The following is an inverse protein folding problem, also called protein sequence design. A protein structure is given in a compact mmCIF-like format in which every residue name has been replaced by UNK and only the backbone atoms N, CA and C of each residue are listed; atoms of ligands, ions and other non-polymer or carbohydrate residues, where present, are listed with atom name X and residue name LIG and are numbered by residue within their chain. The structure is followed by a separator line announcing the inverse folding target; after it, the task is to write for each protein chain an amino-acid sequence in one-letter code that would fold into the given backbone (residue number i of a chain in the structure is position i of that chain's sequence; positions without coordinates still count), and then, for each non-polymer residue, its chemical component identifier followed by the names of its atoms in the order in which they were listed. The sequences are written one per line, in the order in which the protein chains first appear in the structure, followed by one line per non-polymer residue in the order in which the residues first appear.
data_IF_827672030388
#
_entry.id   IF_827672030388
#
_cell.length_a   1.000
_cell.length_b   1.000
_cell.length_c   1.000
_cell.angle_alpha   90.00
_cell.angle_beta   90.00
_cell.angle_gamma   90.00
#
_symmetry.space_group_name_H-M   'P 1'
#
loop_
_entity.id
_entity.type
_entity.pdbx_description
1 polymer ?
#
# COMPACT_ATOMS: atom_id res chain seq x y z
N UNK A 1 -27.65 -12.73 27.63
CA UNK A 1 -26.58 -13.60 26.68
C UNK A 1 -25.35 -12.83 26.51
N UNK A 2 -24.51 -12.41 26.94
CA UNK A 2 -23.27 -11.55 26.47
C UNK A 2 -22.96 -11.94 25.11
N UNK A 3 -22.66 -10.94 24.18
CA UNK A 3 -22.46 -11.48 22.87
C UNK A 3 -21.26 -11.44 23.22
N UNK A 4 -20.80 -12.74 22.45
CA UNK A 4 -19.27 -13.41 22.23
C UNK A 4 -18.57 -11.92 21.83
N UNK A 5 -17.56 -11.72 22.26
CA UNK A 5 -16.38 -10.16 21.46
C UNK A 5 -15.72 -10.70 20.35
N UNK A 6 -16.13 -10.45 19.35
CA UNK A 6 -15.26 -10.76 17.87
C UNK A 6 -13.64 -11.02 18.35
N UNK A 7 -13.81 -11.77 18.20
CA UNK A 7 -12.00 -12.63 18.14
C UNK A 7 -11.11 -11.70 16.98
N UNK A 8 -9.84 -11.10 18.04
CA UNK A 8 -8.90 -10.00 17.31
C UNK A 8 -9.06 -10.63 15.87
N UNK A 9 -8.74 -9.59 15.24
CA UNK A 9 -8.05 -10.37 13.12
C UNK A 9 -7.05 -9.74 13.27
N UNK A 10 -5.94 -10.77 12.90
CA UNK A 10 -4.55 -10.04 12.50
C UNK A 10 -4.74 -9.80 11.00
N UNK A 11 -4.13 -8.74 10.30
CA UNK A 11 -4.85 -7.77 9.12
C UNK A 11 -3.26 -7.01 8.90
N UNK A 12 -2.73 -6.71 7.42
CA UNK A 12 -1.51 -5.93 6.83
C UNK A 12 -2.45 -4.52 6.23
N UNK A 13 -1.62 -3.50 6.73
CA UNK A 13 -1.56 -2.22 5.86
C UNK A 13 -0.53 -2.22 5.19
N UNK A 14 -0.84 -1.69 4.27
CA UNK A 14 0.15 -1.57 2.87
C UNK A 14 0.11 0.07 2.16
N UNK A 15 1.33 0.79 2.50
CA UNK A 15 1.05 2.07 1.46
C UNK A 15 2.86 2.27 1.02
N UNK A 16 2.84 2.85 -0.04
CA UNK A 16 3.87 3.73 -1.01
C UNK A 16 3.57 5.18 -0.92
N UNK A 17 4.03 5.97 -0.44
CA UNK A 17 3.81 7.46 -0.77
C UNK A 17 4.79 7.68 -2.02
N UNK A 18 4.68 9.48 -2.38
CA UNK A 18 4.59 9.59 -3.48
C UNK A 18 6.32 9.89 -3.68
N UNK A 19 7.10 9.69 -2.81
CA UNK A 19 8.28 9.36 -2.32
C UNK A 19 8.99 8.31 -3.17
N UNK A 20 8.51 7.14 -3.57
CA UNK A 20 8.64 5.95 -3.95
C UNK A 20 10.52 5.36 -3.04
N UNK A 21 10.62 5.33 -2.19
CA UNK A 21 11.27 4.82 -1.14
C UNK A 21 11.21 3.39 -0.68
N UNK A 22 9.73 3.11 -0.83
CA UNK A 22 9.75 1.56 -0.65
C UNK A 22 8.14 1.12 -0.02
N UNK A 23 7.89 -0.03 0.49
CA UNK A 23 6.73 -0.39 0.60
C UNK A 23 6.80 -0.43 2.00
N UNK A 24 5.94 0.58 3.00
CA UNK A 24 5.55 0.31 4.32
C UNK A 24 4.77 -0.85 4.81
N UNK A 25 5.00 -1.56 5.32
CA UNK A 25 4.07 -2.58 5.59
C UNK A 25 3.66 -2.51 7.14
N UNK A 26 2.43 -2.48 7.72
CA UNK A 26 2.14 -2.89 9.04
C UNK A 26 0.94 -4.01 9.09
N UNK A 27 2.07 -5.20 10.18
CA UNK A 27 0.77 -5.87 10.60
C UNK A 27 0.32 -5.72 11.93
N UNK A 28 -1.28 -5.58 11.92
CA UNK A 28 -1.80 -4.92 13.19
C UNK A 28 -2.57 -6.32 13.72
N UNK A 29 -3.25 -6.48 14.90
CA UNK A 29 -4.48 -7.17 15.28
C UNK A 29 -5.54 -5.64 15.49
N UNK A 30 -6.71 -6.02 15.35
CA UNK A 30 -7.81 -5.09 14.74
C UNK A 30 -8.96 -6.03 16.12
N UNK A 31 -9.33 -5.27 17.05
CA UNK A 31 -10.57 -6.17 17.82
C UNK A 31 -11.82 -5.49 17.80
N UNK A 32 -13.33 -5.54 18.30
CA UNK A 32 -13.89 -5.02 18.18
C UNK A 32 -14.43 -4.63 16.54
N UNK A 33 -15.64 -3.24 16.81
CA UNK A 33 -16.11 -2.90 15.85
C UNK A 33 -16.80 -1.41 15.86
N UNK A 34 -16.56 -0.95 14.78
CA UNK A 34 -16.82 0.69 14.30
C UNK A 34 -15.84 1.40 15.26
N UNK A 35 -16.81 2.50 16.15
CA UNK A 35 -15.95 3.48 17.13
C UNK A 35 -15.55 2.79 18.10
N UNK A 36 -15.46 1.50 18.14
CA UNK A 36 -14.54 0.74 19.84
C UNK A 36 -13.77 -0.02 19.13
N UNK A 37 -13.38 -0.11 17.93
CA UNK A 37 -12.23 -0.80 17.45
C UNK A 37 -10.98 -0.36 18.10
N UNK A 38 -10.35 -1.47 18.47
CA UNK A 38 -8.85 -1.16 18.96
C UNK A 38 -8.41 -1.93 18.06
N UNK A 39 -6.97 -1.34 17.68
CA UNK A 39 -5.69 -1.73 16.81
C UNK A 39 -4.50 -1.90 17.60
N UNK A 40 -3.89 -2.88 17.68
CA UNK A 40 -2.50 -2.88 18.34
C UNK A 40 -1.59 -3.50 17.05
N UNK A 41 -0.27 -2.32 16.72
CA UNK A 41 0.98 -2.99 15.50
C UNK A 41 1.72 -4.41 16.50
N UNK A 42 1.72 -4.74 15.35
CA UNK A 42 2.55 -6.56 15.69
C UNK A 42 3.77 -6.53 15.20
N UNK A 43 3.88 -5.45 13.64
CA UNK A 43 5.38 -5.26 13.27
C UNK A 43 5.34 -4.28 11.96
N UNK A 44 5.95 -3.67 12.14
CA UNK A 44 5.96 -2.60 11.02
C UNK A 44 7.28 -2.52 10.45
N UNK A 45 7.62 -2.11 9.13
CA UNK A 45 8.94 -2.15 8.53
C UNK A 45 8.43 -1.49 6.91
N UNK A 46 9.48 -0.68 6.61
CA UNK A 46 9.49 -0.44 5.33
C UNK A 46 10.91 -0.93 4.71
N UNK A 47 10.10 -1.49 3.47
CA UNK A 47 10.94 -2.16 2.38
C UNK A 47 11.39 -1.47 1.89
N UNK A 48 12.63 -1.38 0.99
CA UNK A 48 12.84 -0.48 -0.02
C UNK A 48 12.69 -1.36 -1.78
N UNK A 49 12.23 -0.38 -2.71
CA UNK A 49 11.99 -1.29 -3.91
C UNK A 49 13.33 -1.17 -4.62
N UNK A 50 13.01 -2.65 -5.19
CA UNK A 50 14.48 -3.24 -5.85
C UNK A 50 14.87 -1.37 -6.86
N UNK A 51 16.34 -1.51 -6.82
CA UNK A 51 16.52 -0.13 -7.20
C UNK A 51 15.97 0.00 -9.44
N UNK A 52 15.88 -1.29 -9.86
CA UNK A 52 15.37 -1.31 -11.52
C UNK A 52 14.02 -0.19 -11.30
N UNK A 53 13.03 -0.93 -10.37
CA UNK A 53 11.43 -0.71 -10.12
C UNK A 53 11.54 0.94 -9.40
N UNK A 54 12.19 1.22 -8.90
CA UNK A 54 12.63 2.51 -8.13
C UNK A 54 12.77 3.36 -9.18
N UNK A 55 13.43 3.20 -10.36
CA UNK A 55 14.08 3.77 -10.95
C UNK A 55 12.97 4.15 -12.83
N UNK A 56 12.12 3.47 -12.79
CA UNK A 56 11.14 2.93 -13.35
C UNK A 56 9.76 3.95 -13.09
N UNK A 57 10.02 3.53 -11.72
CA UNK A 57 8.66 4.53 -11.06
C UNK A 57 9.02 6.16 -11.06
N UNK A 58 9.93 6.67 -10.98
CA UNK A 58 10.91 7.98 -10.84
C UNK A 58 10.88 8.48 -12.55
N UNK A 59 10.92 7.48 -13.42
CA UNK A 59 11.05 7.99 -14.57
C UNK A 59 9.84 8.01 -15.24
N UNK A 60 8.61 7.54 -14.61
CA UNK A 60 6.88 8.00 -15.12
C UNK A 60 6.74 9.19 -14.71
N UNK A 61 7.33 10.16 -13.70
CA UNK A 61 7.62 11.93 -13.57
C UNK A 61 7.96 12.70 -14.45
N UNK A 62 9.07 11.98 -15.21
CA UNK A 62 10.17 12.73 -15.99
C UNK A 62 10.03 12.50 -17.40
N UNK A 63 9.68 11.40 -17.93
CA UNK A 63 10.02 10.64 -19.07
C UNK A 63 8.10 10.10 -19.97
N UNK A 64 7.40 10.50 -20.19
CA UNK A 64 6.14 10.91 -20.76
C UNK A 64 6.02 9.73 -22.08
N UNK A 65 7.31 9.15 -22.78
CA UNK A 65 7.39 8.01 -23.88
C UNK A 65 6.53 7.03 -23.39
N UNK A 66 5.48 6.13 -23.88
CA UNK A 66 5.09 5.40 -23.31
C UNK A 66 4.35 4.89 -21.92
N UNK A 67 3.79 6.21 -21.58
CA UNK A 67 3.54 6.10 -19.80
C UNK A 67 2.46 5.22 -19.46
N UNK A 68 1.88 5.04 -20.74
CA UNK A 68 0.81 3.90 -20.31
C UNK A 68 0.98 2.35 -20.27
N UNK A 69 1.70 2.37 -20.93
CA UNK A 69 2.60 0.71 -20.98
C UNK A 69 3.23 0.60 -19.54
N UNK A 70 4.07 1.64 -19.54
CA UNK A 70 4.67 1.29 -18.54
C UNK A 70 4.29 1.74 -17.21
N UNK A 71 2.88 2.84 -16.90
CA UNK A 71 2.64 2.35 -16.06
C UNK A 71 1.55 1.22 -16.09
N UNK A 72 1.01 0.30 -16.70
CA UNK A 72 -0.30 -1.04 -17.11
C UNK A 72 1.54 -2.30 -16.29
N UNK A 73 2.46 -1.80 -16.40
CA UNK A 73 3.56 -2.86 -16.25
C UNK A 73 3.97 -2.76 -15.10
N UNK A 74 4.35 -1.57 -14.18
CA UNK A 74 4.66 -1.33 -13.17
C UNK A 74 3.54 -1.08 -12.17
N UNK A 75 1.69 -1.43 -12.44
CA UNK A 75 1.11 -1.95 -11.80
C UNK A 75 1.48 -3.22 -11.12
N UNK A 76 1.88 -3.80 -11.82
CA UNK A 76 1.27 -5.43 -11.42
C UNK A 76 3.20 -5.69 -10.96
N UNK A 77 4.08 -5.20 -11.07
CA UNK A 77 5.18 -4.98 -10.33
C UNK A 77 5.35 -4.94 -8.91
N UNK A 78 4.72 -3.58 -9.06
CA UNK A 78 4.79 -2.57 -7.64
C UNK A 78 3.83 -4.10 -6.50
N UNK A 79 2.90 -4.42 -7.33
CA UNK A 79 1.86 -5.41 -6.77
C UNK A 79 2.73 -6.61 -5.87
N UNK A 80 3.76 -7.30 -6.89
CA UNK A 80 4.72 -7.96 -6.69
C UNK A 80 5.50 -7.72 -5.27
N UNK A 81 6.01 -6.28 -5.37
CA UNK A 81 7.03 -5.95 -4.26
C UNK A 81 6.33 -5.69 -2.99
N UNK A 82 4.77 -5.40 -2.89
CA UNK A 82 3.80 -5.43 -2.20
C UNK A 82 4.01 -6.78 -0.99
N UNK A 83 3.34 -7.92 -1.91
CA UNK A 83 3.50 -9.34 -1.86
C UNK A 83 4.76 -9.38 -1.00
N UNK A 84 5.74 -9.35 -2.01
CA UNK A 84 7.24 -9.81 -0.77
C UNK A 84 7.78 -8.93 0.19
N UNK A 85 7.27 -7.70 0.03
CA UNK A 85 7.46 -7.07 1.60
C UNK A 85 6.65 -7.58 2.65
N UNK A 86 5.35 -7.77 2.22
CA UNK A 86 4.29 -8.37 3.50
C UNK A 86 5.43 -10.05 3.94
N UNK A 87 5.20 -10.18 2.94
CA UNK A 87 5.84 -12.32 3.58
C UNK A 87 7.50 -11.58 4.20
N UNK A 88 8.40 -10.72 3.99
CA UNK A 88 9.54 -10.51 4.62
C UNK A 88 8.98 -10.10 5.64
N UNK A 89 8.37 -8.99 5.77
CA UNK A 89 7.85 -8.88 7.66
C UNK A 89 7.83 -9.68 8.12
N UNK A 90 6.46 -10.13 7.95
CA UNK A 90 5.85 -11.44 8.81
C UNK A 90 6.70 -12.39 8.93
N UNK A 91 7.71 -13.36 8.09
CA UNK A 91 8.76 -13.86 8.83
C UNK A 91 9.62 -13.22 9.90
N UNK A 92 9.96 -11.77 9.79
CA UNK A 92 10.90 -11.12 10.37
C UNK A 92 10.76 -11.18 11.66
N UNK A 93 8.83 -11.38 11.82
CA UNK A 93 8.31 -11.31 12.68
C UNK A 93 7.66 -12.38 13.40
N UNK A 94 7.88 -13.17 12.79
CA UNK A 94 7.65 -14.39 13.43
C UNK A 94 5.76 -15.15 13.11
N UNK A 95 5.51 -14.01 12.15
CA UNK A 95 3.65 -14.20 11.97
C UNK A 95 3.25 -14.98 11.17
N UNK A 96 2.72 -16.28 10.95
CA UNK A 96 2.25 -17.08 10.17
C UNK A 96 1.24 -16.38 9.26
N UNK A 97 1.48 -16.49 7.83
CA UNK A 97 0.61 -15.43 7.03
C UNK A 97 -0.84 -15.83 7.08
N UNK A 98 -0.61 -17.51 7.30
CA UNK A 98 -2.03 -18.19 7.14
C UNK A 98 -2.95 -17.66 8.52
N UNK A 99 -2.71 -16.80 9.24
CA UNK A 99 -3.32 -16.20 10.06
C UNK A 99 -3.79 -14.16 9.81
N UNK A 100 -3.45 -14.02 8.56
CA UNK A 100 -3.75 -13.00 8.24
C UNK A 100 -4.99 -12.93 7.30
N UNK A 101 -5.87 -12.26 7.99
CA UNK A 101 -7.84 -12.14 7.12
C UNK A 101 -7.51 -11.44 5.97
N UNK A 102 -7.03 -10.11 6.36
CA UNK A 102 -7.45 -9.24 5.28
C UNK A 102 -6.36 -8.45 5.47
N UNK A 103 -5.83 -7.93 3.85
CA UNK A 103 -4.78 -6.65 3.22
C UNK A 103 -5.24 -5.52 2.65
N UNK A 104 -5.29 -4.25 3.31
CA UNK A 104 -5.74 -3.20 3.09
C UNK A 104 -4.70 -2.25 2.38
N UNK A 105 -4.46 -2.23 0.74
CA UNK A 105 -3.67 -1.21 0.33
C UNK A 105 -3.72 0.11 0.07
N UNK A 106 -3.01 0.51 0.22
CA UNK A 106 -3.29 2.19 -0.52
C UNK A 106 -2.97 2.05 -2.08
N UNK A 107 -1.73 1.22 -2.00
CA UNK A 107 -0.96 1.21 -3.47
C UNK A 107 0.17 2.08 -3.37
N UNK A 108 0.72 2.49 -4.73
CA UNK A 108 1.61 3.23 -4.82
C UNK A 108 1.49 4.72 -5.71
N UNK A 109 1.32 5.71 -4.97
CA UNK A 109 0.41 7.01 -5.84
C UNK A 109 1.46 7.56 -6.56
N UNK A 110 0.76 7.14 -8.09
CA UNK A 110 1.24 7.16 -9.48
C UNK A 110 0.93 8.82 -9.60
N UNK A 111 0.61 9.44 -9.27
CA UNK A 111 -0.08 10.86 -9.35
C UNK A 111 -0.86 11.32 -8.43
N UNK A 112 -0.35 12.71 -8.28
CA UNK A 112 -1.48 13.37 -7.23
C UNK A 112 -1.93 14.72 -7.76
N UNK A 113 -3.24 15.25 -8.06
CA UNK A 113 -3.90 16.23 -8.53
C UNK A 113 -4.35 16.81 -7.46
N UNK A 114 -4.16 17.74 -6.79
CA UNK A 114 -4.83 18.32 -5.39
C UNK A 114 -5.55 19.24 -5.81
N UNK A 115 -5.55 19.77 -6.69
CA UNK A 115 -6.54 21.03 -7.53
C UNK A 115 -6.94 21.03 -8.33
N UNK A 116 -8.07 21.82 -8.80
CA UNK A 116 -8.80 21.66 -10.45
C UNK A 116 -7.44 22.86 -11.03
N UNK A 117 -6.92 22.40 -12.11
CA UNK A 117 -6.91 23.32 -13.37
C UNK A 117 -7.76 23.70 -14.46
N UNK A 118 -7.70 25.24 -13.69
CA UNK A 118 -8.94 26.15 -14.77
C UNK A 118 -8.66 25.73 -16.50
N UNK A 119 -7.55 25.71 -17.20
CA UNK A 119 -7.19 25.23 -18.18
C UNK A 119 -7.41 23.86 -18.67
N UNK A 120 -8.02 22.97 -17.96
CA UNK A 120 -8.80 21.83 -18.42
C UNK A 120 -10.06 21.44 -17.81
N UNK A 121 -11.09 22.03 -18.42
CA UNK A 121 -12.55 21.36 -17.71
C UNK A 121 -13.04 20.08 -17.11
N UNK A 122 -11.98 19.37 -17.57
CA UNK A 122 -12.18 17.90 -16.60
C UNK A 122 -11.51 17.98 -15.46
N UNK A 123 -10.45 18.54 -15.13
CA UNK A 123 -9.06 18.63 -14.20
C UNK A 123 -10.32 18.52 -12.88
N UNK A 124 -9.70 17.37 -12.21
CA UNK A 124 -10.95 17.50 -11.16
C UNK A 124 -9.68 16.54 -9.67
N UNK A 125 -10.02 17.50 -8.55
CA UNK A 125 -8.86 16.98 -7.52
C UNK A 125 -9.08 15.23 -7.37
N UNK A 126 -7.76 14.95 -7.67
CA UNK A 126 -7.84 12.62 -7.51
C UNK A 126 -6.61 12.66 -7.64
N UNK A 127 -6.42 11.73 -6.91
CA UNK A 127 -5.38 10.74 -6.53
C UNK A 127 -4.85 9.22 -7.50
N UNK A 128 -4.05 8.94 -8.57
CA UNK A 128 -3.85 8.05 -9.30
C UNK A 128 -2.83 6.90 -8.12
N UNK A 129 -3.31 5.79 -7.66
CA UNK A 129 -2.14 4.60 -6.98
C UNK A 129 -2.18 3.17 -8.05
#
# INVERSE_FOLDING_TARGET
MPSAQPKPATCVGLISGTSVDGVDVAIVEIAGHAAGAKVRLLAFETIPYPDPVRTELLALYDDQTQAVARLCSLNVVVGACFADATIAVAERAGIDLARVEIIGSHGQTVWHQPAHDPAWPLSTPSTLQ
#
